data_IF_243397875726
#
_entry.id   IF_243397875726
#
_cell.length_a   1.000
_cell.length_b   1.000
_cell.length_c   1.000
_cell.angle_alpha   90.00
_cell.angle_beta   90.00
_cell.angle_gamma   90.00
#
_symmetry.space_group_name_H-M   'P 1'
#
loop_
_entity.id
_entity.type
_entity.pdbx_description
1 polymer ?
#
# COMPACT_ATOMS: atom_id res chain seq x y z
N UNK A 1 -19.90 -19.67 -8.11
CA UNK A 1 -19.97 -19.63 -6.71
C UNK A 1 -19.49 -18.31 -6.52
N UNK A 2 -20.08 -17.47 -6.37
CA UNK A 2 -19.59 -15.78 -5.79
C UNK A 2 -18.91 -15.79 -5.16
N UNK A 3 -18.20 -14.99 -5.13
CA UNK A 3 -16.71 -14.84 -3.83
C UNK A 3 -17.50 -13.54 -2.63
N UNK A 4 -17.09 -13.54 -1.39
CA UNK A 4 -17.66 -12.71 -0.69
C UNK A 4 -16.83 -11.80 -0.85
N UNK A 5 -17.33 -10.07 -0.35
CA UNK A 5 -15.93 -9.38 -0.50
C UNK A 5 -14.68 -9.32 0.34
N UNK A 6 -14.80 -10.31 1.27
CA UNK A 6 -13.27 -10.13 1.80
C UNK A 6 -12.50 -11.42 1.25
N UNK A 7 -13.20 -12.02 0.83
CA UNK A 7 -12.43 -12.97 -0.35
C UNK A 7 -11.69 -12.63 -1.38
N UNK A 8 -12.66 -11.38 -1.96
CA UNK A 8 -12.65 -10.40 -3.10
C UNK A 8 -11.22 -9.47 -2.63
N UNK A 9 -11.09 -8.70 -1.21
CA UNK A 9 -10.13 -7.87 -0.97
C UNK A 9 -8.88 -8.71 -0.55
N UNK A 10 -9.18 -10.44 -0.15
CA UNK A 10 -7.96 -10.85 -0.05
C UNK A 10 -7.15 -11.13 -1.64
N UNK A 11 -8.19 -11.40 -2.19
CA UNK A 11 -7.59 -11.70 -3.83
C UNK A 11 -6.68 -10.68 -4.12
N UNK A 12 -7.33 -9.21 -4.19
CA UNK A 12 -6.64 -7.85 -4.71
C UNK A 12 -5.54 -8.28 -3.91
N UNK A 13 -5.71 -7.98 -2.56
CA UNK A 13 -3.99 -8.15 -1.65
C UNK A 13 -3.05 -8.68 -1.94
N UNK A 14 -3.34 -9.64 -2.51
CA UNK A 14 -2.38 -11.17 -2.83
C UNK A 14 -1.71 -10.87 -4.54
N UNK A 15 -2.80 -9.92 -5.15
CA UNK A 15 -2.19 -9.88 -6.19
C UNK A 15 -1.21 -8.50 -6.58
N UNK A 16 -1.34 -7.67 -5.40
CA UNK A 16 -0.46 -6.26 -5.17
C UNK A 16 0.54 -6.77 -4.28
N UNK A 17 0.93 -7.68 -3.88
CA UNK A 17 2.01 -8.23 -3.44
C UNK A 17 2.64 -8.65 -4.45
N UNK A 18 2.09 -9.89 -5.19
CA UNK A 18 2.92 -10.73 -6.40
C UNK A 18 3.40 -9.44 -7.55
N UNK A 19 2.50 -8.21 -7.60
CA UNK A 19 3.30 -7.03 -8.69
C UNK A 19 4.49 -6.61 -7.31
N UNK A 20 4.08 -6.31 -6.39
CA UNK A 20 5.54 -5.61 -6.05
C UNK A 20 6.60 -6.56 -5.19
N UNK A 21 6.47 -7.75 -5.20
CA UNK A 21 7.44 -8.60 -5.64
C UNK A 21 8.29 -8.67 -6.48
N UNK A 22 7.47 -8.68 -7.62
CA UNK A 22 8.40 -9.04 -9.28
C UNK A 22 8.96 -7.47 -9.75
N UNK A 23 8.41 -6.31 -8.99
CA UNK A 23 9.02 -5.38 -9.11
C UNK A 23 10.20 -5.30 -8.53
N UNK A 24 10.22 -5.61 -7.21
CA UNK A 24 11.65 -5.86 -6.48
C UNK A 24 12.81 -6.50 -7.03
N UNK A 25 12.23 -8.33 -7.75
CA UNK A 25 13.45 -8.42 -8.50
C UNK A 25 13.74 -7.96 -9.64
N UNK A 26 13.22 -6.78 -10.18
CA UNK A 26 14.40 -6.13 -11.27
C UNK A 26 13.88 -6.42 -12.55
N UNK A 27 13.21 -7.53 -12.73
CA UNK A 27 12.46 -7.54 -14.05
C UNK A 27 12.02 -6.48 -14.83
N UNK A 28 13.02 -6.65 -16.06
CA UNK A 28 12.37 -5.12 -17.08
C UNK A 28 10.75 -5.14 -17.17
N UNK A 29 10.21 -4.47 -17.58
CA UNK A 29 8.94 -3.84 -17.30
C UNK A 29 8.17 -4.89 -18.70
N UNK A 30 9.05 -4.87 -20.04
CA UNK A 30 9.25 -5.32 -21.00
C UNK A 30 8.91 -6.95 -20.90
N UNK A 31 10.03 -7.40 -20.37
CA UNK A 31 10.05 -9.02 -19.97
C UNK A 31 9.25 -9.16 -19.21
N UNK A 32 8.69 -8.55 -18.07
CA UNK A 32 7.42 -9.30 -17.36
C UNK A 32 6.51 -9.06 -17.95
N UNK A 33 6.01 -8.01 -18.51
CA UNK A 33 4.82 -7.98 -19.86
C UNK A 33 4.42 -9.23 -20.38
N UNK A 34 5.53 -9.48 -21.21
CA UNK A 34 5.77 -10.80 -22.16
C UNK A 34 5.59 -12.48 -21.50
N UNK A 35 5.68 -12.32 -19.94
CA UNK A 35 5.92 -13.77 -19.14
C UNK A 35 4.28 -14.03 -18.56
N UNK A 36 3.65 -12.39 -17.91
CA UNK A 36 2.47 -12.02 -17.24
C UNK A 36 1.49 -13.33 -17.55
N UNK A 37 0.94 -13.84 -16.93
CA UNK A 37 -0.85 -13.89 -17.82
C UNK A 37 -1.60 -12.79 -17.87
N UNK A 38 -2.21 -12.97 -19.19
CA UNK A 38 -2.87 -11.71 -19.41
C UNK A 38 -4.01 -11.16 -18.28
N UNK A 39 -4.18 -12.16 -17.15
CA UNK A 39 -4.92 -11.20 -16.30
C UNK A 39 -4.06 -10.56 -15.09
N UNK A 40 -3.07 -10.83 -14.93
CA UNK A 40 -1.90 -10.32 -14.28
C UNK A 40 -1.76 -8.71 -14.09
N UNK A 41 -2.05 -8.10 -13.03
CA UNK A 41 -2.03 -6.48 -12.49
C UNK A 41 -0.64 -6.08 -13.15
N UNK A 42 -0.70 -4.63 -14.06
CA UNK A 42 0.37 -4.46 -14.56
C UNK A 42 0.38 -2.30 -13.18
N UNK A 43 1.56 -2.26 -13.27
CA UNK A 43 1.41 -0.83 -12.83
C UNK A 43 0.30 -0.13 -13.08
N UNK A 44 0.35 0.37 -14.43
CA UNK A 44 -0.33 1.22 -15.09
C UNK A 44 -1.99 1.02 -14.93
N UNK A 45 -2.84 -0.30 -14.35
CA UNK A 45 -3.70 -0.93 -13.74
C UNK A 45 -4.26 -0.12 -12.50
N UNK A 46 -3.24 0.47 -11.41
CA UNK A 46 -3.62 0.51 -10.51
C UNK A 46 -3.94 2.14 -9.76
N UNK A 47 -5.35 1.66 -9.06
CA UNK A 47 -5.60 3.24 -8.82
C UNK A 47 -4.75 4.23 -7.48
N UNK A 48 -5.22 4.97 -7.06
CA UNK A 48 -4.56 5.46 -6.02
C UNK A 48 -4.50 4.93 -5.19
N UNK A 49 -5.29 4.55 -4.33
CA UNK A 49 -5.23 3.96 -3.56
C UNK A 49 -4.68 2.84 -3.08
N UNK A 50 -4.55 2.11 -3.99
CA UNK A 50 -3.49 0.55 -4.49
C UNK A 50 -2.29 1.20 -4.48
N UNK A 51 -1.87 2.15 -5.28
CA UNK A 51 -0.31 2.69 -5.20
C UNK A 51 -0.18 2.82 -4.20
N UNK A 52 -0.81 3.60 -3.37
CA UNK A 52 -0.61 4.15 -1.70
C UNK A 52 -0.40 2.97 -1.03
N UNK A 53 -1.19 1.53 -1.10
CA UNK A 53 -0.89 0.66 -0.34
C UNK A 53 0.51 -0.20 -0.87
N UNK A 54 0.87 -0.15 -2.00
CA UNK A 54 1.96 -0.67 -2.83
C UNK A 54 2.87 0.54 -2.08
N UNK A 55 3.24 1.64 -1.99
CA UNK A 55 3.74 2.39 -1.62
C UNK A 55 4.18 2.40 -0.10
N UNK A 56 2.99 1.54 0.59
CA UNK A 56 3.26 0.98 2.20
C UNK A 56 4.01 -0.08 2.41
N UNK A 57 3.93 -1.16 1.04
CA UNK A 57 4.91 -2.07 1.59
C UNK A 57 6.65 -1.57 1.41
N UNK A 58 6.81 -0.44 1.29
CA UNK A 58 7.88 0.02 0.68
C UNK A 58 9.07 0.50 2.30
N UNK A 59 8.06 0.64 3.08
CA UNK A 59 8.55 1.23 4.57
C UNK A 59 8.59 0.29 5.95
N UNK A 60 9.97 0.14 6.41
CA UNK A 60 9.84 -0.41 7.71
C UNK A 60 10.19 0.61 8.64
N UNK A 61 9.28 0.28 9.80
CA UNK A 61 9.36 1.19 11.73
C UNK A 61 10.21 0.03 12.21
N UNK A 62 11.38 1.01 12.70
CA UNK A 62 11.46 0.85 13.88
C UNK A 62 11.44 0.37 15.22
N UNK A 63 11.42 -0.35 15.96
CA UNK A 63 10.28 -0.20 17.92
C UNK A 63 10.40 0.90 17.90
N UNK A 64 9.96 1.81 18.38
CA UNK A 64 9.31 2.98 18.78
C UNK A 64 8.90 3.93 17.93
N UNK A 65 9.28 3.94 16.89
CA UNK A 65 9.12 5.01 15.56
C UNK A 65 7.86 4.87 15.27
N UNK A 66 7.20 6.35 15.03
CA UNK A 66 5.69 7.09 13.95
C UNK A 66 4.64 5.50 14.84
N UNK A 67 3.43 5.50 14.62
CA UNK A 67 2.61 5.14 15.67
C UNK A 67 2.50 3.37 15.36
N UNK A 68 3.05 2.75 14.03
CA UNK A 68 3.14 1.35 14.03
C UNK A 68 4.32 0.42 15.12
N UNK A 69 5.36 1.31 14.96
CA UNK A 69 6.42 0.92 16.00
C UNK A 69 6.60 1.43 17.17
N UNK A 70 5.93 2.42 17.28
CA UNK A 70 5.34 2.72 19.08
C UNK A 70 3.94 1.65 19.51
N UNK A 71 3.44 1.40 18.85
CA UNK A 71 2.44 0.28 18.95
C UNK A 71 3.15 -1.23 19.39
N UNK A 72 3.92 -1.12 18.68
CA UNK A 72 4.67 -2.86 18.89
C UNK A 72 5.50 -2.68 19.80
N UNK A 73 6.25 -1.52 20.15
CA UNK A 73 7.30 -0.92 21.69
C UNK A 73 6.30 -1.26 22.68
N UNK A 74 5.21 -0.81 22.69
CA UNK A 74 4.44 -1.07 24.24
C UNK A 74 3.89 -2.34 23.98
N UNK A 75 4.02 -2.94 23.03
CA UNK A 75 2.74 -4.43 23.22
C UNK A 75 1.32 -3.94 23.09
N UNK A 76 1.37 -2.86 23.15
CA UNK A 76 -0.71 -2.29 23.20
C UNK A 76 -0.91 -2.06 22.32
N UNK A 77 -2.35 -0.95 21.91
CA UNK A 77 -3.05 -0.40 20.88
C UNK A 77 -3.25 0.65 20.96
N UNK A 78 -2.28 1.21 19.72
CA UNK A 78 -2.59 2.83 19.36
C UNK A 78 -3.63 2.99 18.78
N UNK A 79 -4.44 3.85 18.76
CA UNK A 79 -5.47 4.80 18.11
C UNK A 79 -5.52 6.19 18.03
N UNK A 80 -5.29 6.56 16.87
CA UNK A 80 -5.33 8.11 15.83
C UNK A 80 -6.77 8.48 15.77
N UNK A 81 -7.01 9.15 16.23
CA UNK A 81 -8.11 10.08 16.60
C UNK A 81 -7.79 11.52 15.64
N UNK A 82 -8.55 11.15 14.83
CA UNK A 82 -8.59 12.87 13.92
C UNK A 82 -7.11 12.63 13.13
N UNK A 83 -7.16 11.15 12.43
CA UNK A 83 -6.10 11.20 11.41
C UNK A 83 -5.84 12.47 10.14
N UNK A 84 -6.60 13.10 10.30
CA UNK A 84 -6.58 13.93 8.99
C UNK A 84 -6.20 15.70 9.62
N UNK A 85 -5.89 15.55 10.92
CA UNK A 85 -5.38 16.54 11.61
C UNK A 85 -3.91 16.30 12.28
N UNK A 86 -3.72 15.19 12.47
CA UNK A 86 -2.20 14.45 12.76
C UNK A 86 -0.97 15.21 11.87
N UNK A 87 -0.02 15.61 12.51
CA UNK A 87 1.12 16.07 12.45
C UNK A 87 1.95 15.05 11.10
N UNK A 88 2.16 15.82 10.29
CA UNK A 88 3.42 14.92 9.00
C UNK A 88 4.47 14.22 9.71
N UNK A 89 5.51 14.83 11.01
CA UNK A 89 6.17 14.42 11.20
C UNK A 89 5.74 13.29 12.22
N UNK A 90 4.65 12.97 13.15
CA UNK A 90 4.03 11.33 13.43
C UNK A 90 3.73 10.73 12.53
N UNK A 91 3.32 11.66 11.45
CA UNK A 91 2.54 10.30 10.35
C UNK A 91 3.54 11.09 8.83
N UNK A 92 4.68 10.81 8.40
CA UNK A 92 4.78 10.90 6.82
C UNK A 92 3.90 10.68 6.08
N UNK A 93 3.45 10.32 5.73
CA UNK A 93 1.97 9.61 5.24
C UNK A 93 0.90 10.20 4.52
N UNK A 94 1.00 11.55 5.62
CA UNK A 94 0.01 12.68 5.53
C UNK A 94 -0.39 13.60 4.58
N UNK A 95 1.36 13.95 3.53
CA UNK A 95 1.37 14.28 2.88
C UNK A 95 0.86 13.99 1.61
N UNK A 96 1.18 12.49 1.36
CA UNK A 96 1.07 11.71 0.16
C UNK A 96 -0.77 11.53 -0.18
N UNK A 97 -1.06 11.13 1.25
CA UNK A 97 -2.72 11.41 0.83
C UNK A 97 -3.20 12.23 0.70
N UNK A 98 -2.64 13.79 1.19
CA UNK A 98 -3.42 14.87 0.33
C UNK A 98 -3.05 15.39 -0.66
N UNK A 99 -2.09 14.81 -1.42
CA UNK A 99 -1.60 14.98 -3.09
C UNK A 99 -2.72 14.27 -3.93
N UNK A 100 -3.09 12.83 -3.57
CA UNK A 100 -3.52 12.12 -3.92
C UNK A 100 -5.64 12.49 -4.21
N UNK A 101 -6.11 13.64 -3.26
CA UNK A 101 -7.35 14.15 -3.52
C UNK A 101 -7.54 14.95 -4.24
N UNK A 102 -6.88 15.76 -4.79
CA UNK A 102 -6.81 17.05 -5.77
C UNK A 102 -6.38 16.51 -7.30
N UNK A 103 -7.24 15.67 -7.80
CA UNK A 103 -6.99 16.73 -9.24
C UNK A 103 -8.42 17.25 -9.35
N UNK A 104 -8.42 17.94 -9.75
CA UNK A 104 -9.52 19.26 -9.58
C UNK A 104 -10.09 18.95 -11.31
N UNK A 105 -11.17 18.57 -11.81
CA UNK A 105 -11.91 18.84 -13.22
C UNK A 105 -11.79 19.40 -13.58
#
# INVERSE_FOLDING_TARGET
MELTAEQLLLQRSEQLRELYSSLLSGECADQQRRRRPVTALSPEDLGNMEWFYMVCMTYAFRPGQCLPGKSFASNGCAWLCNAQSADSKAFPRKLLARQLSASPS
#
